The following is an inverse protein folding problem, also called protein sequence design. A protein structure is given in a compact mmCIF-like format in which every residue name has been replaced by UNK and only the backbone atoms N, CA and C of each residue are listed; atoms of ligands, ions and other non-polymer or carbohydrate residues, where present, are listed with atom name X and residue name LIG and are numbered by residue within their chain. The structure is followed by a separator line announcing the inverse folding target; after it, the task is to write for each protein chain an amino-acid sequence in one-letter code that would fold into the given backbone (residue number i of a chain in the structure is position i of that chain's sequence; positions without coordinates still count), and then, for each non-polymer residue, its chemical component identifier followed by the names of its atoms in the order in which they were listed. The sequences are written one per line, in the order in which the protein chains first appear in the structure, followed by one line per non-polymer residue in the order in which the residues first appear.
data_IF_804601151662
#
_entry.id   IF_804601151662
#
_cell.length_a   1.000
_cell.length_b   1.000
_cell.length_c   1.000
_cell.angle_alpha   90.00
_cell.angle_beta   90.00
_cell.angle_gamma   90.00
#
_symmetry.space_group_name_H-M   'P 1'
#
loop_
_entity.id
_entity.type
_entity.pdbx_description
1 polymer ?
#
# COMPACT_ATOMS: atom_id res chain seq x y z
N UNK A 1 -23.34 7.10 -21.58
CA UNK A 1 -22.76 7.09 -20.58
C UNK A 1 -21.40 6.84 -20.77
N UNK A 2 -20.76 7.14 -19.81
CA UNK A 2 -18.74 7.17 -19.50
C UNK A 2 -18.30 5.77 -20.08
N UNK A 3 -18.65 4.82 -21.16
CA UNK A 3 -18.58 3.71 -21.69
C UNK A 3 -17.63 2.84 -20.50
N UNK A 4 -18.36 2.21 -20.04
CA UNK A 4 -17.43 2.03 -18.29
C UNK A 4 -16.02 2.48 -17.68
N UNK A 5 -15.76 4.00 -18.04
CA UNK A 5 -15.40 4.41 -17.20
C UNK A 5 -15.59 5.59 -16.08
N UNK A 6 -15.42 4.96 -14.44
CA UNK A 6 -16.23 5.74 -13.94
C UNK A 6 -15.66 7.33 -13.67
N UNK A 7 -14.47 7.04 -13.81
CA UNK A 7 -14.19 8.67 -13.65
C UNK A 7 -14.29 9.87 -14.97
N UNK A 8 -15.42 8.94 -15.91
CA UNK A 8 -16.06 9.51 -17.00
C UNK A 8 -17.34 10.16 -16.84
N UNK A 9 -18.01 9.70 -15.41
CA UNK A 9 -19.29 10.24 -14.85
C UNK A 9 -19.27 10.97 -13.69
N UNK A 10 -20.38 12.27 -14.08
CA UNK A 10 -20.60 13.12 -13.29
C UNK A 10 -20.89 12.61 -11.88
N UNK A 11 -20.85 13.41 -11.01
CA UNK A 11 -20.96 12.95 -9.64
C UNK A 11 -22.79 13.02 -9.49
N UNK A 12 -23.68 14.07 -10.21
CA UNK A 12 -24.97 13.94 -10.55
C UNK A 12 -25.84 12.62 -10.88
N UNK A 13 -24.88 11.91 -11.54
CA UNK A 13 -25.20 10.87 -12.53
C UNK A 13 -24.93 9.34 -11.53
N UNK A 14 -24.96 10.03 -10.21
CA UNK A 14 -24.28 8.57 -9.38
C UNK A 14 -24.92 8.73 -7.93
N UNK A 15 -26.32 7.62 -8.09
CA UNK A 15 -26.95 7.67 -6.99
C UNK A 15 -26.47 6.68 -5.81
N UNK A 16 -25.68 6.10 -6.14
CA UNK A 16 -25.23 5.40 -4.49
C UNK A 16 -23.73 5.15 -5.10
N UNK A 17 -22.68 5.54 -4.82
CA UNK A 17 -21.26 5.60 -4.85
C UNK A 17 -20.98 3.96 -3.66
N UNK A 18 -20.52 2.56 -4.47
CA UNK A 18 -20.24 1.60 -3.85
C UNK A 18 -18.81 1.27 -4.06
N UNK A 19 -18.15 2.21 -4.67
CA UNK A 19 -16.72 1.52 -5.05
C UNK A 19 -15.41 2.78 -4.37
N UNK A 20 -16.00 3.91 -4.46
CA UNK A 20 -14.92 5.08 -3.36
C UNK A 20 -14.76 4.87 -2.12
N UNK A 21 -13.83 4.59 -1.77
CA UNK A 21 -13.26 4.54 -0.45
C UNK A 21 -11.96 6.00 0.16
N UNK A 22 -11.67 6.41 -1.49
CA UNK A 22 -10.72 7.57 -0.78
C UNK A 22 -11.36 8.82 -0.45
N UNK A 23 -11.39 9.37 0.51
CA UNK A 23 -12.16 10.71 1.61
C UNK A 23 -12.97 10.45 1.67
N UNK A 24 -14.49 9.09 2.04
CA UNK A 24 -15.65 8.98 1.90
C UNK A 24 -15.75 8.29 3.59
N UNK A 25 -14.68 8.02 4.43
CA UNK A 25 -14.97 7.41 5.53
C UNK A 25 -15.72 8.21 6.68
N UNK A 26 -16.82 8.00 7.52
CA UNK A 26 -17.44 8.31 8.63
C UNK A 26 -16.11 8.62 9.52
N UNK A 27 -16.13 9.74 10.09
CA UNK A 27 -15.47 10.49 10.93
C UNK A 27 -16.57 10.65 12.40
N UNK A 28 -15.33 10.19 13.70
CA UNK A 28 -15.68 10.16 14.72
C UNK A 28 -15.95 11.93 15.37
N UNK A 29 -16.81 11.80 16.08
CA UNK A 29 -17.11 13.60 16.75
C UNK A 29 -15.29 13.73 17.17
N UNK A 30 -14.72 13.72 18.03
CA UNK A 30 -13.35 13.56 18.63
C UNK A 30 -12.25 14.03 16.82
N UNK A 31 -12.65 13.22 16.02
CA UNK A 31 -11.86 13.38 15.05
C UNK A 31 -11.96 14.72 13.75
N UNK A 32 -13.41 15.13 13.68
CA UNK A 32 -14.41 15.99 13.33
C UNK A 32 -13.50 17.60 14.37
N UNK A 33 -13.29 17.59 16.02
CA UNK A 33 -13.06 18.57 16.89
C UNK A 33 -11.16 18.13 16.47
N UNK A 34 -11.06 17.86 16.78
CA UNK A 34 -9.37 17.57 16.17
C UNK A 34 -8.72 18.25 14.73
N UNK A 35 -9.70 18.35 13.67
CA UNK A 35 -9.80 19.19 12.26
C UNK A 35 -10.22 20.16 12.42
N UNK A 36 -11.09 20.40 13.56
CA UNK A 36 -10.78 22.14 14.15
C UNK A 36 -9.98 22.78 15.02
N UNK A 37 -9.33 22.16 15.47
CA UNK A 37 -8.42 22.56 16.61
C UNK A 37 -6.95 22.24 16.16
N UNK A 38 -6.65 21.87 14.39
CA UNK A 38 -5.30 21.80 14.14
C UNK A 38 -4.74 23.49 13.22
N UNK A 39 -3.72 23.54 13.91
CA UNK A 39 -3.05 24.61 13.40
C UNK A 39 -2.34 24.43 12.18
N UNK A 40 -2.26 25.84 11.67
CA UNK A 40 -1.09 26.28 10.12
C UNK A 40 -0.78 26.82 10.68
N UNK A 41 0.72 26.67 10.33
CA UNK A 41 2.18 27.22 10.93
C UNK A 41 3.14 27.20 9.45
N UNK A 42 3.46 28.23 9.40
CA UNK A 42 4.83 28.35 8.49
C UNK A 42 5.64 27.39 8.49
N UNK A 43 5.80 26.78 9.73
CA UNK A 43 6.79 26.21 10.19
C UNK A 43 6.48 25.59 11.69
N UNK A 44 7.02 24.27 11.96
CA UNK A 44 6.93 23.79 13.48
C UNK A 44 5.15 23.85 13.73
N UNK A 45 4.53 23.28 12.90
CA UNK A 45 3.36 22.87 13.28
C UNK A 45 3.05 21.75 14.50
N UNK A 46 2.42 21.91 15.33
CA UNK A 46 1.74 21.15 16.27
C UNK A 46 0.90 19.92 15.94
N UNK A 47 0.29 19.82 15.29
CA UNK A 47 -0.61 19.49 14.07
C UNK A 47 0.67 17.98 13.34
N UNK A 48 1.79 18.96 13.07
CA UNK A 48 2.69 18.32 11.86
C UNK A 48 3.33 17.40 13.24
N UNK A 49 3.47 17.78 14.07
CA UNK A 49 4.26 16.54 14.81
C UNK A 49 3.38 15.64 15.11
N UNK A 50 2.68 15.69 16.03
CA UNK A 50 1.68 14.56 16.58
C UNK A 50 1.33 14.05 15.00
N UNK A 51 1.18 14.40 13.99
CA UNK A 51 0.89 13.35 12.86
C UNK A 51 2.14 12.41 12.28
N UNK A 52 3.78 13.11 12.46
CA UNK A 52 4.78 12.44 12.78
C UNK A 52 4.96 11.38 14.16
N UNK A 53 5.03 11.72 14.99
CA UNK A 53 4.40 11.23 16.15
C UNK A 53 3.50 9.61 16.21
N UNK A 54 2.48 10.11 16.02
CA UNK A 54 1.94 9.13 15.53
C UNK A 54 2.01 7.66 14.58
N UNK A 55 2.31 8.30 13.45
CA UNK A 55 3.16 7.18 12.67
C UNK A 55 4.10 6.86 13.06
N UNK A 56 5.11 7.26 13.52
CA UNK A 56 6.06 6.28 14.00
C UNK A 56 5.67 5.62 15.23
N UNK A 57 4.83 5.83 15.94
CA UNK A 57 4.42 4.71 16.56
C UNK A 57 3.05 4.26 16.19
N UNK A 58 2.76 4.21 15.14
CA UNK A 58 2.06 2.90 14.65
C UNK A 58 3.21 2.19 13.53
N UNK A 59 3.46 2.51 12.54
CA UNK A 59 4.27 1.81 11.79
C UNK A 59 5.86 1.51 12.38
N UNK A 60 6.36 2.26 13.42
CA UNK A 60 7.27 1.78 13.56
C UNK A 60 9.21 2.14 12.91
N UNK A 61 8.50 2.99 11.48
CA UNK A 61 9.31 3.47 10.77
C UNK A 61 9.84 4.51 11.34
N UNK A 62 11.34 5.04 11.12
CA UNK A 62 12.28 6.41 11.56
C UNK A 62 11.68 7.34 11.49
N UNK A 63 11.70 7.77 9.85
CA UNK A 63 11.11 8.50 8.97
C UNK A 63 10.28 8.58 8.44
N UNK A 64 9.40 9.96 8.76
CA UNK A 64 8.07 9.91 8.36
C UNK A 64 8.09 11.24 7.39
N UNK A 65 7.58 11.23 6.43
CA UNK A 65 7.71 12.23 5.22
C UNK A 65 6.04 12.67 5.21
N UNK A 66 5.35 13.43 5.55
CA UNK A 66 3.89 13.94 5.06
C UNK A 66 4.02 14.83 3.40
N UNK A 67 3.35 14.45 2.32
CA UNK A 67 3.28 14.98 1.46
C UNK A 67 1.40 14.98 1.21
N UNK A 68 1.31 16.10 -0.18
CA UNK A 68 0.17 16.44 -0.43
C UNK A 68 -1.12 15.26 -0.12
N UNK A 69 -0.99 13.67 -1.07
CA UNK A 69 -1.29 12.46 -1.46
C UNK A 69 -0.62 11.46 -1.22
N UNK A 70 -1.33 10.07 -1.51
CA UNK A 70 -0.20 9.65 -1.52
C UNK A 70 0.29 9.08 -3.16
N UNK A 71 -0.25 9.40 -4.09
CA UNK A 71 0.61 9.61 -5.42
C UNK A 71 1.60 10.37 -5.63
N UNK A 72 1.57 11.69 -4.71
CA UNK A 72 2.46 12.26 -4.52
C UNK A 72 3.82 11.75 -3.79
N UNK A 73 3.80 10.85 -2.88
CA UNK A 73 4.93 9.89 -2.19
C UNK A 73 5.42 9.13 -3.12
N UNK A 74 4.52 8.26 -3.81
CA UNK A 74 4.56 7.57 -5.34
C UNK A 74 5.71 8.26 -6.40
N UNK A 75 5.30 9.54 -6.78
CA UNK A 75 6.51 10.30 -7.31
C UNK A 75 7.67 10.86 -6.99
N UNK A 76 7.47 11.01 -5.70
CA UNK A 76 9.06 11.49 -4.83
C UNK A 76 9.85 10.17 -5.17
N UNK A 77 9.10 9.04 -4.46
CA UNK A 77 10.11 7.68 -3.86
C UNK A 77 10.70 7.37 -5.14
N UNK A 78 9.91 6.89 -6.32
CA UNK A 78 9.69 5.63 -7.36
C UNK A 78 10.92 6.46 -8.25
N UNK A 79 11.14 7.33 -8.18
CA UNK A 79 12.45 7.83 -9.12
C UNK A 79 13.53 7.63 -8.83
N UNK A 80 13.63 7.49 -7.65
CA UNK A 80 14.89 7.43 -7.17
C UNK A 80 15.38 5.98 -6.62
N UNK A 81 14.13 5.01 -6.74
CA UNK A 81 14.53 3.90 -6.11
C UNK A 81 14.82 2.77 -7.81
N UNK A 82 14.39 3.62 -8.55
CA UNK A 82 14.18 2.94 -10.49
C UNK A 82 15.53 4.01 -11.06
N UNK A 83 16.41 4.42 -10.57
CA UNK A 83 17.13 4.93 -11.12
C UNK A 83 18.24 4.04 -11.52
N UNK A 84 18.25 4.31 -13.37
CA UNK A 84 19.20 3.01 -14.09
C UNK A 84 18.79 1.42 -13.69
N UNK A 85 17.35 1.70 -13.07
CA UNK A 85 16.68 0.02 -13.28
C UNK A 85 15.76 0.07 -14.31
N UNK A 86 15.74 -1.04 -14.55
CA UNK A 86 14.71 -1.54 -15.74
C UNK A 86 13.28 -2.26 -15.59
N UNK A 87 13.12 -2.92 -13.95
CA UNK A 87 11.86 -3.37 -13.80
C UNK A 87 11.63 -2.90 -12.35
N UNK A 88 10.43 -3.05 -12.24
CA UNK A 88 9.70 -3.14 -10.57
C UNK A 88 8.70 -4.39 -10.63
N UNK A 89 8.36 -4.94 -9.15
CA UNK A 89 7.60 -5.93 -9.31
C UNK A 89 6.85 -6.12 -8.13
N UNK A 90 5.36 -5.81 -8.52
CA UNK A 90 4.32 -6.06 -7.74
C UNK A 90 3.42 -7.20 -7.04
N UNK A 91 3.10 -7.34 -6.45
CA UNK A 91 1.81 -8.06 -5.94
C UNK A 91 0.68 -7.75 -7.38
N UNK A 92 0.52 -6.64 -6.92
CA UNK A 92 -0.12 -6.06 -8.28
C UNK A 92 -0.23 -4.82 -7.98
N UNK A 93 -0.16 -3.96 -9.34
CA UNK A 93 0.41 -2.85 -9.30
C UNK A 93 -1.13 -1.43 -8.93
N UNK A 94 -1.33 -1.15 -8.35
CA UNK A 94 -2.27 0.35 -8.43
C UNK A 94 -1.95 1.19 -9.88
N UNK A 95 -2.75 1.70 -9.87
CA UNK A 95 -3.10 2.50 -11.01
C UNK A 95 -1.65 3.62 -11.50
N UNK A 96 -1.70 4.72 -9.93
CA UNK A 96 -0.90 5.42 -10.14
C UNK A 96 0.80 4.85 -9.44
N UNK A 97 0.86 3.90 -9.01
CA UNK A 97 2.17 3.51 -8.75
C UNK A 97 2.51 2.78 -9.99
N UNK A 98 2.11 1.73 -10.98
CA UNK A 98 1.94 1.69 -12.07
C UNK A 98 2.58 2.75 -13.41
N UNK A 99 1.55 4.14 -13.25
CA UNK A 99 1.96 5.10 -13.76
C UNK A 99 3.21 5.74 -13.64
N UNK A 100 3.81 5.89 -12.58
CA UNK A 100 4.86 6.37 -11.65
C UNK A 100 5.80 5.34 -12.50
N UNK A 101 6.07 4.14 -12.18
CA UNK A 101 7.03 3.25 -12.79
C UNK A 101 7.39 3.25 -14.10
N UNK A 102 6.35 3.40 -14.69
CA UNK A 102 6.30 3.94 -16.39
C UNK A 102 7.30 4.96 -16.76
N UNK A 103 6.69 6.13 -15.96
CA UNK A 103 7.24 7.54 -15.89
C UNK A 103 8.57 7.79 -15.77
N UNK A 104 9.18 6.73 -14.73
CA UNK A 104 10.64 6.76 -13.97
C UNK A 104 11.52 5.77 -15.35
N UNK A 105 10.65 5.27 -16.83
CA UNK A 105 11.26 4.77 -17.72
C UNK A 105 11.43 3.20 -17.35
N UNK A 106 10.70 2.24 -16.30
CA UNK A 106 10.96 1.25 -16.28
C UNK A 106 9.55 0.50 -15.98
N UNK A 107 9.77 -0.78 -16.03
CA UNK A 107 8.51 -1.58 -16.50
C UNK A 107 7.70 -2.21 -15.26
N UNK A 108 6.73 -1.85 -15.25
CA UNK A 108 6.03 -2.91 -14.04
C UNK A 108 5.46 -4.11 -14.16
N UNK A 109 5.36 -4.80 -13.55
CA UNK A 109 5.40 -6.52 -13.65
C UNK A 109 4.18 -6.96 -12.50
N UNK A 110 3.19 -7.22 -12.80
CA UNK A 110 2.68 -8.13 -11.72
C UNK A 110 3.26 -9.54 -11.13
N UNK A 111 3.14 -9.52 -10.40
CA UNK A 111 3.62 -10.96 -9.80
C UNK A 111 2.73 -11.39 -8.69
N UNK A 112 0.97 -11.17 -8.77
CA UNK A 112 0.07 -11.79 -8.22
C UNK A 112 -0.07 -13.15 -8.05
N UNK A 113 -0.66 -14.33 -7.07
CA UNK A 113 -0.95 -15.29 -6.77
C UNK A 113 -2.04 -15.54 -7.88
N UNK A 114 -1.67 -16.48 -8.73
CA UNK A 114 -3.05 -17.08 -9.44
C UNK A 114 -4.50 -16.79 -9.32
N UNK A 115 -4.90 -17.35 -8.01
CA UNK A 115 -5.90 -17.20 -6.96
C UNK A 115 -6.48 -16.08 -7.19
N UNK A 116 -6.18 -14.71 -7.14
CA UNK A 116 -6.36 -13.54 -7.18
C UNK A 116 -7.34 -13.21 -8.45
N UNK A 117 -7.11 -13.45 -9.82
CA UNK A 117 -7.84 -13.43 -10.84
C UNK A 117 -8.64 -14.27 -10.96
N UNK A 118 -8.48 -15.47 -10.13
CA UNK A 118 -10.45 -16.35 -10.51
C UNK A 118 -11.27 -16.14 -9.47
N UNK A 119 -12.82 -15.74 -9.86
CA UNK A 119 -13.81 -15.24 -8.70
C UNK A 119 -14.32 -16.26 -8.33
N UNK A 120 -14.00 -17.38 -8.53
CA UNK A 120 -14.86 -18.33 -8.10
C UNK A 120 -13.69 -19.50 -6.68
N UNK A 121 -12.84 -19.00 -7.10
CA UNK A 121 -11.56 -19.14 -5.75
C UNK A 121 -12.01 -18.67 -4.34
N UNK A 122 -11.91 -19.47 -3.47
CA UNK A 122 -12.62 -18.86 -2.38
C UNK A 122 -11.39 -19.25 -1.45
N UNK A 123 -10.00 -18.19 -1.05
CA UNK A 123 -8.83 -18.25 -0.33
C UNK A 123 -9.21 -17.18 0.89
N UNK A 124 -8.57 -17.41 1.80
CA UNK A 124 -8.32 -16.62 2.33
C UNK A 124 -7.09 -14.82 2.61
N UNK A 125 -6.46 -15.04 1.21
CA UNK A 125 -5.36 -14.39 1.17
C UNK A 125 -5.21 -14.20 -0.07
N UNK A 126 -6.02 -13.97 -0.98
CA UNK A 126 -6.10 -14.02 -2.26
C UNK A 126 -5.31 -12.54 -3.13
N UNK A 127 -4.70 -11.78 -2.16
CA UNK A 127 -3.80 -10.52 -2.36
C UNK A 127 -2.57 -10.58 -2.36
N UNK A 128 -2.36 -12.00 -2.12
CA UNK A 128 -0.59 -12.25 -1.95
C UNK A 128 0.64 -12.10 -2.90
N UNK A 129 1.56 -12.05 -3.02
CA UNK A 129 2.55 -12.70 -3.97
C UNK A 129 2.56 -13.90 -4.54
N UNK A 130 2.92 -14.11 -5.04
CA UNK A 130 3.14 -15.61 -5.81
C UNK A 130 4.54 -15.46 -5.75
N UNK A 131 5.40 -16.48 -4.58
CA UNK A 131 6.87 -15.92 -3.99
C UNK A 131 7.74 -17.28 -5.43
N UNK A 132 6.96 -18.09 -5.88
CA UNK A 132 8.42 -18.65 -6.66
C UNK A 132 8.17 -18.07 -8.15
N UNK A 133 6.69 -17.05 -8.19
CA UNK A 133 7.06 -16.49 -9.83
C UNK A 133 8.08 -15.49 -9.43
N UNK A 134 7.59 -14.93 -8.19
CA UNK A 134 9.07 -13.75 -7.73
C UNK A 134 10.30 -14.39 -7.76
N UNK A 135 10.88 -15.47 -7.37
CA UNK A 135 12.38 -16.04 -7.68
C UNK A 135 12.84 -16.42 -9.23
N UNK A 136 11.45 -16.86 -9.88
CA UNK A 136 11.93 -16.69 -11.17
C UNK A 136 12.02 -15.39 -11.89
N UNK A 137 11.55 -14.60 -12.09
CA UNK A 137 11.50 -13.63 -12.07
C UNK A 137 12.99 -12.46 -11.92
N UNK A 138 13.29 -12.71 -10.68
CA UNK A 138 14.48 -12.39 -10.23
C UNK A 138 16.10 -12.86 -11.06
N UNK A 139 15.76 -14.17 -10.66
CA UNK A 139 16.15 -14.91 -11.94
C UNK A 139 16.59 -14.11 -13.55
N UNK A 140 14.96 -13.95 -14.32
CA UNK A 140 15.19 -14.15 -15.27
C UNK A 140 15.49 -12.56 -15.74
N UNK A 141 15.06 -11.78 -15.02
CA UNK A 141 15.70 -10.30 -15.16
C UNK A 141 17.07 -9.58 -14.54
N UNK A 142 17.25 -10.57 -13.67
CA UNK A 142 18.65 -10.02 -13.08
C UNK A 142 18.30 -9.17 -11.88
N UNK A 143 18.87 -9.11 -11.13
CA UNK A 143 18.55 -8.44 -9.57
C UNK A 143 18.80 -7.13 -9.71
N UNK A 144 19.86 -6.62 -10.15
CA UNK A 144 20.42 -5.44 -10.77
C UNK A 144 19.99 -4.46 -11.18
N UNK A 145 18.75 -5.37 -12.19
CA UNK A 145 17.84 -4.95 -13.35
C UNK A 145 16.49 -4.33 -12.70
N UNK A 146 16.45 -4.53 -11.14
CA UNK A 146 15.11 -4.75 -10.79
C UNK A 146 15.09 -3.85 -9.11
N UNK A 147 14.36 -2.17 -9.42
CA UNK A 147 14.69 -1.23 -8.28
C UNK A 147 13.70 -1.64 -7.39
N UNK A 148 12.48 -2.27 -7.06
CA UNK A 148 11.57 -2.01 -6.28
C UNK A 148 10.97 -3.40 -5.74
N UNK A 149 10.68 -4.01 -5.06
CA UNK A 149 9.53 -4.95 -5.18
C UNK A 149 8.48 -4.20 -4.10
N UNK A 150 7.10 -4.10 -4.74
CA UNK A 150 5.98 -3.61 -4.17
C UNK A 150 5.44 -4.79 -3.54
N UNK A 151 4.89 -4.41 -2.55
CA UNK A 151 3.59 -5.07 -1.36
C UNK A 151 2.33 -4.65 -1.47
N UNK A 152 1.05 -4.54 -2.16
CA UNK A 152 -0.18 -3.31 -2.24
C UNK A 152 -0.99 -4.15 -0.93
N UNK A 153 -1.25 -3.58 -0.11
CA UNK A 153 -2.19 -3.84 1.10
C UNK A 153 -3.31 -3.08 1.71
N UNK A 154 -4.16 -3.59 1.56
CA UNK A 154 -4.74 -4.74 0.47
C UNK A 154 -4.94 -4.73 -0.90
N UNK A 155 -4.48 -5.47 -1.58
CA UNK A 155 -4.10 -5.47 -2.54
C UNK A 155 -5.60 -5.23 -3.43
N UNK A 156 -5.81 -4.19 -3.60
CA UNK A 156 -6.54 -3.20 -4.54
C UNK A 156 -7.28 -3.71 -5.80
N UNK A 157 -5.55 -3.48 -6.32
CA UNK A 157 -6.17 -4.06 -8.04
C UNK A 157 -6.67 -5.40 -8.65
N UNK A 158 -6.49 -6.44 -7.35
CA UNK A 158 -7.30 -7.46 -7.06
C UNK A 158 -8.55 -7.72 -6.86
N UNK A 159 -9.03 -6.54 -6.61
CA UNK A 159 -10.71 -6.30 -5.52
C UNK A 159 -10.11 -6.24 -4.37
N UNK A 160 -9.77 -5.52 -3.70
CA UNK A 160 -9.21 -5.39 -2.48
C UNK A 160 -8.92 -6.86 -1.68
N UNK A 161 -8.27 -7.46 -2.19
CA UNK A 161 -7.85 -9.18 -1.29
C UNK A 161 -7.10 -8.90 -0.30
N UNK A 162 -6.59 -9.53 0.99
CA UNK A 162 -5.72 -9.48 2.24
C UNK A 162 -4.96 -9.97 1.78
N UNK A 163 -3.50 -9.58 1.76
CA UNK A 163 -2.50 -9.86 2.20
C UNK A 163 -1.87 -10.44 3.67
N UNK A 164 -1.61 -12.11 3.60
CA UNK A 164 -1.01 -12.42 4.89
C UNK A 164 0.39 -11.80 5.20
N UNK A 165 0.54 -11.72 6.65
CA UNK A 165 1.78 -11.08 7.01
C UNK A 165 3.00 -12.53 7.19
N UNK A 166 3.05 -13.94 6.87
CA UNK A 166 3.68 -15.12 6.34
C UNK A 166 3.92 -14.58 4.67
N UNK A 167 3.47 -14.09 4.00
CA UNK A 167 3.66 -13.88 2.44
C UNK A 167 4.25 -12.71 2.64
N UNK A 168 4.21 -11.72 3.20
CA UNK A 168 5.15 -10.33 3.39
C UNK A 168 6.15 -10.86 4.03
N UNK A 169 6.24 -11.88 4.83
CA UNK A 169 7.80 -12.27 5.34
C UNK A 169 8.58 -12.44 4.30
N UNK A 170 7.91 -13.45 3.51
CA UNK A 170 8.58 -14.72 2.45
C UNK A 170 9.05 -13.74 1.43
N UNK A 171 8.09 -12.54 1.02
CA UNK A 171 8.41 -11.83 -0.13
C UNK A 171 9.73 -10.93 0.23
N UNK A 172 9.66 -10.12 1.39
CA UNK A 172 10.75 -9.56 2.07
C UNK A 172 11.90 -9.92 1.90
N UNK A 173 11.93 -11.20 2.82
CA UNK A 173 13.21 -12.49 2.58
C UNK A 173 14.04 -12.40 1.37
N UNK A 174 12.74 -13.24 0.02
CA UNK A 174 13.47 -12.90 -1.21
C UNK A 174 14.01 -11.64 -1.40
N UNK A 175 13.68 -10.82 -1.42
CA UNK A 175 13.77 -9.21 -1.72
C UNK A 175 15.43 -8.95 -1.21
N UNK A 176 15.49 -9.19 0.21
CA UNK A 176 16.60 -8.86 1.05
C UNK A 176 17.51 -9.85 0.69
N UNK A 177 17.51 -11.02 0.52
CA UNK A 177 18.45 -12.20 -0.28
C UNK A 177 18.92 -11.44 -1.60
N UNK A 178 18.43 -10.86 -2.30
CA UNK A 178 18.95 -10.55 -4.08
C UNK A 178 18.86 -9.41 -3.73
N UNK A 179 19.09 -8.56 -2.34
CA UNK A 179 19.59 -7.00 -2.72
C UNK A 179 19.02 -6.02 -3.03
N UNK A 180 17.52 -6.27 -3.12
CA UNK A 180 16.27 -5.77 -3.64
C UNK A 180 15.39 -4.85 -2.98
N UNK A 181 15.31 -3.57 -2.72
CA UNK A 181 14.57 -2.92 -1.92
C UNK A 181 12.79 -3.68 -1.72
N UNK A 182 12.59 -3.63 -0.61
CA UNK A 182 10.95 -3.57 -0.43
C UNK A 182 10.35 -3.02 0.19
N UNK A 183 9.05 -2.63 -0.67
CA UNK A 183 8.21 -1.65 -0.50
C UNK A 183 7.19 -1.51 0.22
N UNK A 184 5.65 -1.16 0.46
CA UNK A 184 4.83 -1.96 1.32
C UNK A 184 3.52 -0.18 0.33
N UNK A 185 3.07 -0.51 -0.33
CA UNK A 185 1.52 0.68 -0.53
C UNK A 185 1.02 -0.06 0.72
N UNK A 186 0.31 0.84 1.20
CA UNK A 186 -0.12 0.91 2.70
C UNK A 186 -1.58 1.45 2.75
N UNK A 187 -2.00 1.78 1.61
CA UNK A 187 -3.02 2.78 1.75
C UNK A 187 -4.23 2.06 2.74
N UNK A 188 -3.94 1.06 2.88
CA UNK A 188 -5.81 0.22 3.47
C UNK A 188 -4.85 -0.87 4.54
N UNK A 189 -4.07 -0.12 5.04
CA UNK A 189 -3.17 -1.17 6.19
C UNK A 189 -3.75 -1.83 7.12
N UNK A 190 -4.99 -0.89 8.27
CA UNK A 190 -5.67 -1.34 8.99
C UNK A 190 -6.62 -2.62 8.47
N UNK A 191 -7.17 -2.05 7.58
CA UNK A 191 -8.02 -3.26 6.85
C UNK A 191 -7.92 -4.31 6.64
N UNK A 192 -6.75 -4.42 5.87
CA UNK A 192 -5.22 -5.83 5.80
C UNK A 192 -4.74 -6.37 7.14
N UNK A 193 -4.42 -5.62 8.39
CA UNK A 193 -4.28 -5.84 9.36
C UNK A 193 -5.22 -6.60 10.14
N UNK A 194 -6.84 -6.26 9.76
CA UNK A 194 -7.97 -6.85 10.57
C UNK A 194 -8.47 -8.17 9.64
N UNK A 195 -7.99 -8.30 8.56
CA UNK A 195 -8.06 -9.47 7.49
C UNK A 195 -7.36 -10.80 8.04
N UNK A 196 -5.84 -10.07 8.47
CA UNK A 196 -5.04 -11.18 8.88
C UNK A 196 -5.66 -11.60 10.56
N UNK A 197 -5.51 -10.46 11.55
CA UNK A 197 -5.96 -11.29 12.56
C UNK A 197 -6.84 -11.88 12.82
N UNK A 198 -8.22 -11.64 11.57
CA UNK A 198 -9.44 -12.95 11.39
C UNK A 198 -9.12 -14.26 10.76
N UNK A 199 -8.21 -14.31 9.60
CA UNK A 199 -8.01 -15.78 9.24
C UNK A 199 -6.36 -15.90 9.34
N UNK A 200 -5.45 -15.17 10.18
CA UNK A 200 -3.96 -15.98 10.26
C UNK A 200 -3.94 -16.52 11.80
N UNK A 201 -3.69 -17.78 11.76
CA UNK A 201 -3.59 -18.35 13.50
C UNK A 201 -3.00 -17.87 14.05
N UNK A 202 -1.42 -17.22 13.65
CA UNK A 202 -0.08 -16.50 14.53
C UNK A 202 -1.05 -15.31 15.08
N UNK A 203 -1.83 -14.73 14.13
CA UNK A 203 -2.33 -13.14 15.23
C UNK A 203 -3.12 -12.98 15.73
N UNK A 204 -4.10 -14.25 16.14
CA UNK A 204 -5.60 -14.25 16.55
C UNK A 204 -5.66 -13.63 17.85
N UNK A 205 -4.69 -13.40 18.35
CA UNK A 205 -4.63 -12.65 19.88
C UNK A 205 -4.36 -11.61 19.74
N UNK A 206 -3.21 -11.47 18.81
CA UNK A 206 -2.54 -10.27 18.67
C UNK A 206 -3.30 -8.79 18.49
N UNK A 207 -2.75 -7.52 19.06
CA UNK A 207 -3.72 -6.29 18.43
C UNK A 207 -3.47 -6.15 17.41
N UNK A 208 -3.96 -5.06 16.67
CA UNK A 208 -3.99 -4.71 15.10
C UNK A 208 -2.69 -4.00 15.27
N UNK A 209 -2.55 -3.06 16.26
CA UNK A 209 -0.78 -2.60 16.20
C UNK A 209 0.00 -3.20 15.79
N UNK A 210 0.47 -4.77 16.71
CA UNK A 210 1.32 -5.27 16.80
C UNK A 210 1.11 -6.01 15.44
N UNK A 211 0.10 -6.36 14.67
CA UNK A 211 -0.09 -6.68 13.31
C UNK A 211 0.49 -5.76 11.90
N UNK A 212 0.46 -4.62 12.14
CA UNK A 212 0.88 -3.45 11.75
C UNK A 212 2.29 -3.56 11.79
N UNK A 213 2.81 -3.51 12.67
CA UNK A 213 4.23 -3.89 13.11
C UNK A 213 4.61 -5.18 12.58
N UNK A 214 4.12 -5.94 12.20
CA UNK A 214 4.90 -7.23 11.89
C UNK A 214 4.83 -7.26 10.25
N UNK A 215 3.95 -6.28 9.76
CA UNK A 215 4.02 -5.66 8.49
C UNK A 215 5.05 -5.07 7.93
N UNK A 216 5.50 -3.96 8.95
CA UNK A 216 6.29 -2.63 8.38
C UNK A 216 7.62 -2.91 8.75
N UNK A 217 7.43 -4.18 9.57
CA UNK A 217 9.17 -4.84 9.89
C UNK A 217 9.56 -5.27 9.01
N UNK A 218 9.11 -5.80 8.26
CA UNK A 218 9.86 -6.35 6.61
C UNK A 218 9.50 -5.30 5.57
N UNK A 219 9.55 -4.04 5.80
CA UNK A 219 9.62 -2.85 4.79
C UNK A 219 11.12 -2.04 5.04
N UNK A 220 11.64 -1.94 3.94
CA UNK A 220 12.49 -0.68 3.41
C UNK A 220 11.92 0.45 3.64
N UNK A 221 10.89 0.54 2.91
CA UNK A 221 9.89 1.65 2.43
C UNK A 221 8.65 1.78 2.36
N UNK A 222 7.69 2.67 2.79
CA UNK A 222 6.68 2.62 1.96
C UNK A 222 6.17 3.93 1.50
N UNK A 223 4.52 3.87 1.59
CA UNK A 223 4.24 5.02 0.50
C UNK A 223 2.39 4.55 1.16
N UNK A 224 2.05 5.92 1.25
CA UNK A 224 0.48 5.91 1.87
C UNK A 224 -0.76 6.88 1.99
N UNK A 225 -1.24 6.33 0.83
CA UNK A 225 -2.59 7.47 1.36
C UNK A 225 -3.70 7.60 2.38
N UNK A 226 -3.39 8.63 3.53
CA UNK A 226 -4.30 8.76 4.31
C UNK A 226 -5.39 8.37 4.21
N UNK A 227 -6.14 8.95 2.84
CA UNK A 227 -7.47 9.40 3.26
C UNK A 227 -8.11 7.81 2.98
N UNK A 228 -7.68 6.41 3.32
CA UNK A 228 -8.00 5.79 3.15
C UNK A 228 -8.17 4.86 4.76
N UNK A 229 -7.29 4.62 5.36
CA UNK A 229 -7.61 3.58 6.75
C UNK A 229 -7.03 4.39 7.47
N UNK A 230 -6.14 5.80 7.50
CA UNK A 230 -6.12 6.59 8.19
C UNK A 230 -6.90 7.51 8.56
N UNK A 231 -8.55 8.05 7.86
CA UNK A 231 -9.42 8.47 7.96
C UNK A 231 -8.78 10.07 8.06
N UNK A 232 -8.17 10.61 7.36
CA UNK A 232 -7.92 12.06 7.00
C UNK A 232 -7.97 12.44 5.93
N UNK A 233 -8.34 14.13 5.94
CA UNK A 233 -8.74 14.70 4.63
C UNK A 233 -7.83 15.80 4.31
#
# INVERSE_FOLDING_TARGET
AAHYNLFGLNAQDVYIDCLTDSGTNAMSTNQWAGVMLGDESYAGAVSYQHVIESATDIFGMPYIQPVHQGRAAEKVLLPILLEGKKYAIANMFFDTTRAHTALAGSIPIDCVNADALDTSVRAPFKGNMDCEKLKRLIKEYGAENIGVIVMTITNNSAGGQPVSVANIREASKIAKEAGIPFMIDAARYAENSWFVKMREPEFKDASVKEIIRACFDCADYFTMSSKKDAIVN
#
